data_IF_621709920238
#
_entry.id   IF_621709920238
#
_cell.length_a   1.000
_cell.length_b   1.000
_cell.length_c   1.000
_cell.angle_alpha   90.00
_cell.angle_beta   90.00
_cell.angle_gamma   90.00
#
_symmetry.space_group_name_H-M   'P 1'
#
loop_
_entity.id
_entity.type
_entity.pdbx_description
1 polymer ?
#
# COMPACT_ATOMS: atom_id res chain seq x y z
N UNK A 1 -8.34 -2.37 25.23
CA UNK A 1 -8.83 -1.71 23.89
C UNK A 1 -7.59 -1.97 23.43
N UNK A 2 -8.38 -2.02 21.93
CA UNK A 2 -7.53 -2.06 20.82
C UNK A 2 -7.85 -1.17 19.24
N UNK A 3 -6.58 -1.00 18.83
CA UNK A 3 -6.88 0.18 17.80
C UNK A 3 -6.01 -0.78 16.70
N UNK A 4 -6.15 -0.05 15.74
CA UNK A 4 -5.96 -0.66 13.60
C UNK A 4 -5.44 0.59 13.30
N UNK A 5 -4.41 0.86 12.81
CA UNK A 5 -3.83 1.86 12.13
C UNK A 5 -3.75 1.15 10.10
N UNK A 6 -4.38 1.67 9.84
CA UNK A 6 -4.34 0.74 8.40
C UNK A 6 -3.67 2.29 7.02
N UNK A 7 -2.99 1.95 6.17
CA UNK A 7 -2.16 3.22 4.93
C UNK A 7 -1.61 2.08 3.79
N UNK A 8 -1.64 3.07 2.86
CA UNK A 8 -0.88 2.44 1.59
C UNK A 8 0.81 3.41 1.65
N UNK A 9 1.94 2.25 1.72
CA UNK A 9 2.91 2.58 1.84
C UNK A 9 3.80 3.47 0.50
N UNK A 10 2.88 2.84 -0.55
CA UNK A 10 3.03 3.36 -2.00
C UNK A 10 3.08 4.91 -2.21
N UNK A 11 1.80 5.39 -1.32
CA UNK A 11 0.89 6.65 -1.58
C UNK A 11 1.65 7.70 -0.57
N UNK A 12 2.58 8.16 -1.02
CA UNK A 12 3.59 9.18 -0.44
C UNK A 12 3.16 10.89 -1.21
N UNK A 13 2.35 11.85 -0.37
CA UNK A 13 1.63 12.62 -0.86
C UNK A 13 2.81 13.68 -0.16
N UNK A 14 3.73 13.58 0.34
CA UNK A 14 4.61 14.88 1.14
C UNK A 14 5.38 15.41 0.45
N UNK A 15 5.79 17.04 0.95
CA UNK A 15 6.48 17.73 -0.12
C UNK A 15 8.20 17.22 -0.34
N UNK A 16 8.84 17.28 -1.57
CA UNK A 16 10.39 16.83 -2.06
C UNK A 16 10.85 16.98 -0.49
N UNK A 17 11.95 15.90 -0.19
CA UNK A 17 12.90 15.63 0.82
C UNK A 17 12.23 14.94 2.33
N UNK A 18 10.47 15.10 2.49
CA UNK A 18 10.28 14.61 3.84
C UNK A 18 10.07 13.23 3.57
N UNK A 19 10.62 12.61 4.93
CA UNK A 19 10.31 11.14 4.92
C UNK A 19 8.47 10.70 5.24
N UNK A 20 8.36 9.51 4.53
CA UNK A 20 6.59 8.91 5.14
C UNK A 20 6.87 8.36 6.74
N UNK A 21 5.99 8.91 7.43
CA UNK A 21 5.80 8.61 8.44
C UNK A 21 5.15 6.79 8.64
N UNK A 22 4.59 6.69 7.86
CA UNK A 22 4.19 5.29 7.68
C UNK A 22 5.50 4.43 7.85
N UNK A 23 5.95 4.51 6.77
CA UNK A 23 7.32 4.10 6.51
C UNK A 23 8.28 4.28 8.02
N UNK A 24 8.45 5.24 8.62
CA UNK A 24 9.68 5.80 9.73
C UNK A 24 8.73 4.33 11.16
N UNK A 25 7.40 4.73 10.98
CA UNK A 25 6.68 4.19 12.25
C UNK A 25 7.01 2.43 12.26
N UNK A 26 6.86 1.77 10.72
CA UNK A 26 6.94 0.72 10.36
C UNK A 26 8.30 0.54 10.80
N UNK A 27 9.11 0.83 10.57
CA UNK A 27 10.74 1.03 11.07
C UNK A 27 10.98 0.89 12.13
N UNK A 28 10.84 1.86 12.87
CA UNK A 28 10.58 2.06 14.49
C UNK A 28 10.25 0.98 15.32
N UNK A 29 8.87 0.57 14.91
CA UNK A 29 8.39 0.12 15.87
C UNK A 29 8.19 -1.50 15.75
N UNK A 30 9.25 -2.17 14.78
CA UNK A 30 9.21 -3.53 14.16
C UNK A 30 9.76 -4.02 15.71
N UNK A 31 10.30 -3.61 16.66
CA UNK A 31 10.69 -4.41 17.68
C UNK A 31 9.57 -3.91 19.08
N UNK A 32 8.67 -3.19 18.33
CA UNK A 32 7.90 -3.02 20.02
C UNK A 32 7.16 -4.21 20.51
N UNK A 33 6.86 -4.57 21.37
CA UNK A 33 6.10 -6.22 22.26
C UNK A 33 4.83 -5.44 22.08
N UNK A 34 3.67 -5.88 20.97
CA UNK A 34 2.36 -5.82 21.14
C UNK A 34 2.44 -4.84 20.10
N UNK A 35 2.82 -4.91 19.25
CA UNK A 35 2.34 -4.21 17.92
C UNK A 35 2.51 -5.30 16.86
N UNK A 36 1.48 -5.72 16.26
CA UNK A 36 1.46 -6.24 14.92
C UNK A 36 1.44 -5.60 13.38
N UNK A 37 2.16 -5.85 12.41
CA UNK A 37 2.61 -5.23 11.03
C UNK A 37 1.88 -6.71 10.32
N UNK A 38 0.80 -6.34 9.13
CA UNK A 38 -0.35 -6.83 8.50
C UNK A 38 0.30 -6.40 7.08
N UNK A 39 0.98 -6.86 6.15
CA UNK A 39 0.78 -6.53 4.62
C UNK A 39 -0.04 -7.30 4.19
N UNK A 40 -0.69 -5.85 2.87
CA UNK A 40 -1.48 -6.70 1.76
C UNK A 40 -0.34 -6.39 0.58
N UNK A 41 -1.08 -7.39 -0.30
CA UNK A 41 -0.31 -7.49 -1.85
C UNK A 41 -1.84 -7.36 -2.65
N UNK A 42 -1.59 -7.27 -4.24
CA UNK A 42 -2.76 -7.54 -4.93
C UNK A 42 -3.48 -8.80 -4.90
N UNK A 43 -3.07 -9.80 -4.15
CA UNK A 43 -3.92 -10.94 -4.12
C UNK A 43 -4.96 -10.81 -2.80
N UNK A 44 -4.43 -10.54 -2.41
CA UNK A 44 -5.55 -9.67 -1.40
C UNK A 44 -6.95 -8.46 -1.52
N UNK A 45 -6.66 -8.21 -2.83
CA UNK A 45 -7.67 -7.84 -3.34
C UNK A 45 -8.87 -7.76 -3.76
N UNK A 46 -10.34 -8.23 -3.62
CA UNK A 46 -10.75 -8.65 -3.93
C UNK A 46 -11.98 -7.94 -4.63
N UNK A 47 -11.77 -7.62 -6.00
CA UNK A 47 -12.41 -6.64 -7.36
C UNK A 47 -13.69 -7.37 -7.63
N UNK A 48 -14.46 -5.95 -7.92
CA UNK A 48 -15.63 -6.71 -8.70
C UNK A 48 -15.00 -6.98 -10.32
N UNK A 49 -15.24 -7.95 -10.74
CA UNK A 49 -15.03 -8.47 -12.35
C UNK A 49 -14.75 -7.25 -13.33
N UNK A 50 -15.68 -6.50 -13.21
CA UNK A 50 -15.27 -5.74 -14.35
C UNK A 50 -14.49 -4.80 -14.30
N UNK A 51 -14.54 -4.09 -12.83
CA UNK A 51 -13.02 -3.45 -12.29
C UNK A 51 -11.83 -3.70 -12.28
N UNK A 52 -11.53 -5.41 -12.55
CA UNK A 52 -10.37 -6.04 -12.62
C UNK A 52 -9.89 -5.91 -14.12
N UNK A 53 -10.84 -5.86 -15.17
CA UNK A 53 -11.15 -5.95 -16.76
C UNK A 53 -10.86 -4.76 -16.95
N UNK A 54 -10.40 -3.54 -16.17
CA UNK A 54 -10.48 -2.14 -16.96
C UNK A 54 -9.20 -1.75 -16.25
N UNK A 55 -8.62 -2.46 -15.07
CA UNK A 55 -7.24 -2.30 -14.80
C UNK A 55 -6.25 -3.24 -15.33
N UNK A 56 -6.67 -4.20 -15.83
CA UNK A 56 -6.31 -4.76 -16.79
C UNK A 56 -5.58 -4.41 -18.09
N UNK A 57 -7.25 -4.08 -18.43
CA UNK A 57 -6.90 -3.15 -20.13
C UNK A 57 -5.65 -1.40 -19.78
N UNK A 58 -5.39 -0.93 -18.58
CA UNK A 58 -4.91 -0.07 -18.55
C UNK A 58 -3.85 -0.53 -18.39
N UNK A 59 -3.06 -1.35 -17.92
CA UNK A 59 -1.78 -1.77 -17.92
C UNK A 59 -1.27 -2.64 -19.00
N UNK A 60 -1.66 -3.04 -19.78
CA UNK A 60 -1.81 -3.39 -20.87
C UNK A 60 -1.48 -2.19 -21.88
N UNK A 61 -2.05 -1.28 -21.96
CA UNK A 61 -1.66 -0.05 -22.99
C UNK A 61 -0.44 1.20 -22.40
N UNK A 62 -0.37 0.78 -20.93
CA UNK A 62 1.08 1.12 -20.44
C UNK A 62 1.97 0.54 -20.90
N UNK A 63 1.89 -0.84 -20.19
CA UNK A 63 3.17 -1.68 -21.59
C UNK A 63 3.22 -1.55 -22.55
N UNK A 64 2.43 -1.30 -23.27
CA UNK A 64 2.55 -1.01 -24.67
C UNK A 64 3.17 0.22 -25.42
N UNK A 65 3.13 1.08 -24.68
CA UNK A 65 3.94 2.42 -24.53
C UNK A 65 5.55 2.72 -24.06
N UNK A 66 5.93 1.79 -23.25
CA UNK A 66 7.30 1.63 -22.50
C UNK A 66 8.25 0.80 -24.16
#
# INVERSE_FOLDING_TARGET
>A
AKAVITGDVTQIDLPKGQKSGLNEARRILAEVRGIGFCDFDASDVVRHPLVARIVAAYEQNAEAKA
#
